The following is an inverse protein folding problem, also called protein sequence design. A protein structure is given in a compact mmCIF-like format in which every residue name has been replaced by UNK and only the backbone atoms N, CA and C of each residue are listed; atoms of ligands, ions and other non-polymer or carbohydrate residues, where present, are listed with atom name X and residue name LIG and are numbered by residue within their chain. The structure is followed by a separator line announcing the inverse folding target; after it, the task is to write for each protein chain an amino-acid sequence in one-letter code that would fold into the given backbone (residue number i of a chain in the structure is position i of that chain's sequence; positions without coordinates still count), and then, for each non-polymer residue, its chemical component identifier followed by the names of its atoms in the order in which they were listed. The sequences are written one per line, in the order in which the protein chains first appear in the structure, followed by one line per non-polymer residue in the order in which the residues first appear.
data_IF_058976731253
#
_entry.id   IF_058976731253
#
_cell.length_a   1.000
_cell.length_b   1.000
_cell.length_c   1.000
_cell.angle_alpha   90.00
_cell.angle_beta   90.00
_cell.angle_gamma   90.00
#
_symmetry.space_group_name_H-M   'P 1'
#
loop_
_entity.id
_entity.type
_entity.pdbx_description
1 polymer ?
#
# COMPACT_ATOMS: atom_id res chain seq x y z
N UNK A 1 18.46 -24.63 -3.71
CA UNK A 1 16.93 -24.46 -2.42
C UNK A 1 16.32 -23.28 -2.56
N UNK A 2 17.24 -22.00 -2.70
CA UNK A 2 16.96 -20.16 -3.13
C UNK A 2 16.32 -19.86 -4.36
N UNK A 3 16.26 -20.94 -4.94
CA UNK A 3 15.20 -20.66 -6.04
C UNK A 3 13.62 -20.12 -6.37
N UNK A 4 13.21 -20.90 -5.90
CA UNK A 4 11.40 -21.17 -5.68
C UNK A 4 11.17 -19.59 -5.18
N UNK A 5 11.71 -18.88 -4.39
CA UNK A 5 10.71 -17.73 -4.12
C UNK A 5 11.40 -16.28 -4.28
N UNK A 6 12.09 -16.22 -5.50
CA UNK A 6 13.07 -15.34 -6.21
C UNK A 6 11.55 -14.72 -7.08
N UNK A 7 11.57 -13.51 -6.65
CA UNK A 7 10.73 -12.26 -7.22
C UNK A 7 9.63 -11.88 -6.41
N UNK A 8 9.18 -13.01 -5.44
CA UNK A 8 8.17 -13.19 -4.61
C UNK A 8 8.38 -11.52 -3.92
N UNK A 9 7.51 -11.06 -3.00
CA UNK A 9 7.25 -10.31 -2.25
C UNK A 9 6.36 -10.99 -1.21
N UNK A 10 7.08 -10.52 0.23
CA UNK A 10 6.19 -11.16 1.85
C UNK A 10 5.51 -9.71 2.32
N UNK A 11 3.95 -10.50 2.15
CA UNK A 11 2.92 -9.24 2.79
C UNK A 11 2.51 -9.61 4.18
N UNK A 12 2.95 -9.00 4.77
CA UNK A 12 3.26 -8.87 6.79
C UNK A 12 1.76 -8.12 7.20
N UNK A 13 0.69 -9.16 7.42
CA UNK A 13 -0.65 -8.38 7.81
C UNK A 13 -0.96 -8.21 9.36
N UNK A 14 -1.33 -6.72 9.01
CA UNK A 14 -1.82 -6.58 10.55
C UNK A 14 -2.97 -6.78 11.30
N UNK A 15 -3.10 -8.14 10.94
CA UNK A 15 -4.66 -8.48 11.43
C UNK A 15 -4.44 -10.10 11.21
N UNK A 16 -6.13 -10.44 11.28
CA UNK A 16 -6.29 -11.46 10.13
C UNK A 16 -6.64 -11.41 9.34
N UNK A 17 -5.58 -11.87 8.10
CA UNK A 17 -5.50 -11.88 6.77
C UNK A 17 -6.96 -12.59 6.28
N UNK A 18 -7.30 -12.19 4.98
CA UNK A 18 -8.39 -12.88 4.51
C UNK A 18 -7.95 -14.30 3.82
N UNK A 19 -8.83 -14.95 3.01
CA UNK A 19 -8.34 -16.08 2.33
C UNK A 19 -7.51 -15.77 1.33
N UNK A 20 -6.37 -16.90 0.75
CA UNK A 20 -5.79 -16.49 -0.30
C UNK A 20 -6.43 -15.86 -1.65
N UNK A 21 -7.66 -16.95 -1.77
CA UNK A 21 -8.30 -16.19 -3.21
C UNK A 21 -8.84 -14.62 -3.25
N UNK A 22 -9.69 -14.74 -2.00
CA UNK A 22 -9.85 -13.19 -1.57
C UNK A 22 -8.40 -12.04 -2.10
N UNK A 23 -7.54 -12.38 -0.82
CA UNK A 23 -6.12 -11.45 -1.37
C UNK A 23 -6.21 -11.85 -3.24
N UNK A 24 -5.72 -12.58 -3.85
CA UNK A 24 -6.01 -12.74 -5.18
C UNK A 24 -6.81 -11.60 -6.03
N UNK A 25 -8.23 -11.89 -5.34
CA UNK A 25 -9.22 -11.36 -6.32
C UNK A 25 -9.01 -9.49 -6.16
N UNK A 26 -9.08 -9.15 -4.74
CA UNK A 26 -8.44 -8.31 -4.43
C UNK A 26 -7.33 -7.22 -5.19
N UNK A 27 -6.26 -7.98 -5.43
CA UNK A 27 -4.77 -7.57 -5.75
C UNK A 27 -5.03 -7.30 -6.99
N UNK A 28 -5.46 -8.70 -7.96
CA UNK A 28 -5.13 -8.98 -9.28
C UNK A 28 -5.74 -8.43 -10.29
N UNK A 29 -6.98 -7.26 -10.16
CA UNK A 29 -6.89 -6.25 -10.65
C UNK A 29 -6.32 -5.29 -10.94
N UNK A 30 -5.45 -5.11 -9.93
CA UNK A 30 -4.15 -3.86 -10.06
C UNK A 30 -3.03 -4.25 -10.66
N UNK A 31 -2.59 -4.97 -9.53
CA UNK A 31 -1.19 -5.74 -9.52
C UNK A 31 -1.15 -6.69 -11.32
N UNK A 32 -2.47 -7.30 -11.25
CA UNK A 32 -2.30 -8.54 -12.46
C UNK A 32 -2.26 -7.75 -13.67
N UNK A 33 -2.74 -6.69 -13.92
CA UNK A 33 -2.69 -5.92 -15.26
C UNK A 33 -1.73 -6.21 -16.64
N UNK A 34 0.01 -6.38 -15.82
CA UNK A 34 0.64 -6.86 -16.99
C UNK A 34 1.28 -8.78 -16.16
N UNK A 35 0.24 -9.34 -15.59
CA UNK A 35 0.75 -10.96 -15.69
C UNK A 35 -0.26 -11.23 -14.41
N UNK A 36 -0.81 -12.30 -14.45
CA UNK A 36 -1.44 -12.70 -13.28
C UNK A 36 -0.58 -12.97 -12.13
N UNK A 37 -1.13 -12.82 -11.07
CA UNK A 37 -0.35 -12.94 -9.43
C UNK A 37 -0.78 -13.70 -9.36
N UNK A 38 -0.12 -14.38 -7.89
CA UNK A 38 0.01 -15.47 -7.04
C UNK A 38 0.06 -15.12 -5.62
N UNK A 39 -0.82 -15.91 -4.99
CA UNK A 39 -0.78 -15.92 -3.69
C UNK A 39 -0.58 -16.99 -2.94
N UNK A 40 0.48 -17.22 -1.93
CA UNK A 40 0.26 -18.22 -1.29
C UNK A 40 0.40 -17.78 0.39
N UNK A 41 0.08 -18.72 0.99
CA UNK A 41 -0.28 -18.52 2.76
C UNK A 41 0.88 -19.29 3.66
N UNK A 42 1.63 -18.52 4.22
CA UNK A 42 3.35 -19.21 4.50
C UNK A 42 2.95 -19.18 5.60
N UNK A 43 2.13 -17.95 6.96
CA UNK A 43 2.31 -18.17 8.18
C UNK A 43 0.86 -17.34 9.02
N UNK A 44 0.38 -17.44 9.75
CA UNK A 44 -1.18 -16.62 10.36
C UNK A 44 -1.35 -15.59 9.83
N UNK A 45 -0.30 -14.85 9.83
CA UNK A 45 -0.65 -13.16 9.65
C UNK A 45 0.83 -12.89 7.89
N UNK A 46 1.61 -13.75 7.39
CA UNK A 46 2.36 -13.96 6.35
C UNK A 46 1.64 -14.56 5.10
N UNK A 47 1.98 -14.10 4.20
CA UNK A 47 1.45 -14.50 2.59
C UNK A 47 2.78 -14.20 1.74
N UNK A 48 2.76 -14.78 0.93
CA UNK A 48 4.11 -14.67 -0.60
C UNK A 48 3.27 -14.41 -1.65
N UNK A 49 3.28 -13.14 -2.12
CA UNK A 49 3.16 -12.72 -3.32
C UNK A 49 3.70 -12.74 -4.57
N UNK A 50 3.63 -13.76 -5.28
CA UNK A 50 4.16 -13.44 -6.64
C UNK A 50 4.17 -12.29 -7.67
N UNK A 51 4.30 -11.46 -8.43
CA UNK A 51 4.10 -10.26 -9.44
C UNK A 51 4.90 -10.37 -10.20
N UNK A 52 4.68 -11.00 -11.19
CA UNK A 52 5.51 -10.90 -12.66
C UNK A 52 6.13 -10.10 -13.44
N UNK A 53 5.50 -9.07 -13.43
CA UNK A 53 6.01 -7.74 -13.81
C UNK A 53 6.67 -7.05 -12.70
N UNK A 54 7.90 -6.82 -12.92
CA UNK A 54 8.69 -5.74 -12.28
C UNK A 54 8.71 -4.55 -11.96
N UNK A 55 8.01 -3.60 -12.92
CA UNK A 55 7.33 -2.08 -13.17
C UNK A 55 6.50 -1.93 -11.94
N UNK A 56 5.34 -3.01 -11.71
CA UNK A 56 4.01 -3.62 -11.10
C UNK A 56 5.11 -3.70 -9.25
N UNK A 57 5.53 -4.83 -9.30
CA UNK A 57 6.50 -4.87 -8.16
C UNK A 57 7.35 -4.20 -7.46
N UNK A 58 8.06 -2.85 -8.30
CA UNK A 58 8.82 -1.91 -7.67
C UNK A 58 7.85 -0.81 -7.37
N UNK A 59 6.41 -0.65 -7.90
CA UNK A 59 5.67 0.26 -7.52
C UNK A 59 4.47 -0.46 -6.26
N UNK A 60 4.28 -1.25 -6.74
CA UNK A 60 3.65 -2.25 -4.96
C UNK A 60 4.61 -2.19 -3.95
N UNK A 61 5.82 -1.93 -4.07
CA UNK A 61 6.80 -1.79 -2.64
C UNK A 61 7.07 -0.11 -2.81
N UNK A 62 6.68 0.53 -3.44
CA UNK A 62 6.97 2.09 -3.00
C UNK A 62 5.88 2.42 -2.83
N UNK A 63 4.44 1.94 -2.81
CA UNK A 63 3.46 2.41 -1.98
C UNK A 63 3.20 1.87 -0.67
N UNK A 64 4.19 0.18 -0.76
CA UNK A 64 4.42 -0.43 0.85
C UNK A 64 3.12 -0.58 1.57
N UNK A 65 2.34 -0.29 1.81
CA UNK A 65 0.61 -0.08 2.75
C UNK A 65 -0.71 -0.63 2.00
N UNK A 66 -0.83 -1.82 2.26
CA UNK A 66 -2.21 -2.39 1.47
C UNK A 66 -3.07 -2.64 2.10
N UNK A 67 -4.24 -2.56 1.52
CA UNK A 67 -5.57 -3.89 1.91
C UNK A 67 -5.83 -4.95 0.87
N UNK A 68 -6.43 -6.14 1.68
CA UNK A 68 -7.52 -6.51 1.29
C UNK A 68 -8.41 -7.29 2.23
N UNK A 69 -9.29 -7.55 1.80
CA UNK A 69 -10.68 -7.21 2.52
C UNK A 69 -10.60 -5.74 3.99
N UNK A 70 -10.85 -6.51 5.28
CA UNK A 70 -10.62 -5.56 6.20
C UNK A 70 -9.18 -5.43 6.84
N UNK A 71 -8.18 -6.01 6.03
CA UNK A 71 -7.09 -6.37 6.78
C UNK A 71 -6.03 -5.55 5.88
N UNK A 72 -5.23 -4.90 6.82
CA UNK A 72 -3.89 -3.91 5.91
C UNK A 72 -2.92 -4.80 6.13
N UNK A 73 -1.76 -4.61 5.50
CA UNK A 73 -0.70 -5.36 5.29
C UNK A 73 0.61 -4.66 5.29
N UNK A 74 2.26 -4.58 5.15
CA UNK A 74 2.95 -3.98 5.04
C UNK A 74 3.72 -5.34 3.99
N UNK A 75 4.26 -4.67 3.05
CA UNK A 75 5.01 -5.62 1.51
C UNK A 75 5.80 -5.16 1.82
N UNK A 76 6.98 -6.28 1.47
CA UNK A 76 8.26 -5.83 1.24
C UNK A 76 9.30 -6.76 0.30
N UNK A 77 10.30 -6.82 -0.06
CA UNK A 77 10.88 -7.88 -1.07
C UNK A 77 11.10 -9.17 -0.43
N UNK A 78 11.27 -9.58 -0.84
CA UNK A 78 11.85 -11.50 -0.41
C UNK A 78 13.35 -11.43 -0.48
N UNK A 79 14.05 -11.78 0.59
CA UNK A 79 15.47 -12.05 0.55
C UNK A 79 15.61 -12.99 1.92
N UNK A 80 16.06 -14.09 1.29
CA UNK A 80 16.54 -14.88 1.99
C UNK A 80 17.35 -15.12 3.63
N UNK A 81 17.51 -13.35 3.70
CA UNK A 81 17.23 -13.37 5.48
C UNK A 81 16.12 -12.64 5.90
N UNK A 82 15.38 -12.43 5.11
CA UNK A 82 14.03 -11.77 5.69
C UNK A 82 13.56 -12.39 6.80
N UNK A 83 13.19 -11.77 8.10
CA UNK A 83 12.88 -12.13 9.03
C UNK A 83 10.97 -12.60 8.80
N UNK A 84 10.57 -13.97 9.04
CA UNK A 84 9.29 -14.03 8.68
C UNK A 84 8.75 -13.99 10.05
N UNK A 85 8.76 -12.23 10.49
CA UNK A 85 7.90 -12.73 11.94
C UNK A 85 7.20 -11.11 11.57
N UNK A 86 5.70 -11.37 12.23
CA UNK A 86 5.03 -10.33 12.11
C UNK A 86 5.92 -9.15 12.89
N UNK A 87 5.48 -8.00 11.41
CA UNK A 87 6.18 -6.55 12.29
C UNK A 87 5.12 -5.88 13.06
N UNK A 88 5.91 -5.23 14.19
CA UNK A 88 4.99 -4.06 14.67
C UNK A 88 4.34 -3.18 13.78
N UNK A 89 3.15 -2.89 13.60
CA UNK A 89 2.95 -0.96 13.17
C UNK A 89 3.08 0.02 13.76
N UNK A 90 3.97 0.62 13.51
CA UNK A 90 4.35 1.99 13.80
C UNK A 90 3.78 3.30 13.52
N UNK A 91 3.87 3.23 12.36
CA UNK A 91 3.02 3.71 11.25
C UNK A 91 2.41 3.24 9.95
N UNK A 92 1.65 4.44 10.08
CA UNK A 92 1.02 3.67 7.98
C UNK A 92 0.45 5.11 7.34
N UNK A 93 0.91 4.75 6.16
CA UNK A 93 0.49 6.29 5.39
C UNK A 93 -1.07 6.00 5.08
N UNK A 94 -1.93 6.83 5.20
CA UNK A 94 -3.27 6.77 5.05
C UNK A 94 -3.65 7.58 4.04
N UNK A 95 -4.74 7.62 2.88
CA UNK A 95 -5.28 8.41 2.09
C UNK A 95 -6.41 9.07 2.81
N UNK A 96 -6.24 10.73 2.99
CA UNK A 96 -7.46 10.92 3.34
C UNK A 96 -7.94 11.62 2.67
N UNK A 97 -9.45 11.94 2.12
CA UNK A 97 -10.24 12.31 1.53
C UNK A 97 -11.03 13.59 2.08
N UNK A 98 -10.67 14.68 1.42
CA UNK A 98 -10.93 15.93 2.48
C UNK A 98 -12.64 16.31 1.40
N UNK A 99 -13.93 15.89 2.44
CA UNK A 99 -15.15 16.97 1.83
C UNK A 99 -15.56 18.20 1.88
N UNK A 100 -16.19 18.92 1.25
CA UNK A 100 -16.53 20.14 1.41
C UNK A 100 -15.36 21.23 2.09
N UNK A 101 -14.52 21.46 1.40
CA UNK A 101 -13.52 22.20 1.78
C UNK A 101 -13.75 23.79 1.28
N UNK A 102 -14.02 24.78 2.00
CA UNK A 102 -13.73 25.87 1.52
C UNK A 102 -12.93 26.55 0.54
N UNK A 103 -13.28 27.45 -0.51
CA UNK A 103 -12.25 27.59 -1.83
C UNK A 103 -11.27 27.98 -1.12
N UNK A 104 -11.12 29.06 -0.13
CA UNK A 104 -9.91 30.38 0.77
C UNK A 104 -8.62 29.02 1.18
N UNK A 105 -9.48 27.63 1.02
CA UNK A 105 -8.38 26.53 1.69
C UNK A 105 -7.74 25.74 0.67
N UNK A 106 -8.25 25.85 -0.43
CA UNK A 106 -7.88 25.56 -1.77
C UNK A 106 -5.91 25.39 -2.02
N UNK A 107 -5.26 25.60 -1.47
CA UNK A 107 -3.78 25.57 -1.64
C UNK A 107 -3.32 24.21 -0.68
N UNK A 108 -1.61 23.92 -1.40
CA UNK A 108 -1.28 23.20 -0.68
C UNK A 108 -0.89 23.07 0.98
N UNK A 109 -0.62 24.32 1.42
CA UNK A 109 -0.80 25.17 2.93
C UNK A 109 -2.19 24.75 3.56
N UNK A 110 -3.30 25.22 3.20
CA UNK A 110 -4.29 24.93 3.15
C UNK A 110 -4.99 23.14 3.50
N UNK A 111 -4.33 22.55 2.62
CA UNK A 111 -4.90 21.01 2.43
C UNK A 111 -3.30 20.23 3.87
N UNK A 112 -2.23 20.80 3.93
CA UNK A 112 -1.59 20.28 4.65
C UNK A 112 -1.73 20.90 5.97
N UNK A 113 -2.14 21.49 6.41
CA UNK A 113 -2.78 22.37 8.09
C UNK A 113 -3.76 21.53 8.40
N UNK A 114 -4.82 20.98 7.48
CA UNK A 114 -5.97 20.01 7.71
C UNK A 114 -5.21 19.26 8.17
N UNK A 115 -4.56 18.41 7.41
CA UNK A 115 -4.34 17.25 6.98
C UNK A 115 -3.49 16.47 8.64
N UNK A 116 -2.81 18.10 8.93
CA UNK A 116 -1.85 18.12 10.29
C UNK A 116 -2.48 17.35 11.67
N UNK A 117 -3.62 17.65 11.51
CA UNK A 117 -4.91 17.12 12.52
C UNK A 117 -4.86 15.96 12.34
N UNK A 118 -4.65 14.87 11.17
CA UNK A 118 -4.53 13.56 10.79
C UNK A 118 -3.48 12.82 11.45
N UNK A 119 -2.70 13.71 10.86
CA UNK A 119 -0.80 13.19 10.97
C UNK A 119 0.17 13.95 10.56
N UNK A 120 0.95 12.96 9.67
CA UNK A 120 1.97 13.91 9.11
C UNK A 120 1.80 14.05 8.00
N UNK A 121 1.25 14.88 7.09
CA UNK A 121 0.93 15.20 6.06
C UNK A 121 2.68 14.40 4.65
N UNK A 122 2.12 13.55 3.76
CA UNK A 122 3.42 13.62 3.55
C UNK A 122 3.36 13.23 1.86
N UNK A 123 2.16 13.46 1.40
CA UNK A 123 1.85 13.50 -0.34
C UNK A 123 0.39 14.48 -0.51
N UNK A 124 -0.01 14.56 -1.90
CA UNK A 124 -1.20 15.31 -2.55
C UNK A 124 -1.23 14.40 -3.62
N UNK A 125 -2.22 14.38 -4.09
CA UNK A 125 -2.47 13.97 -5.69
C UNK A 125 -2.47 14.97 -6.47
N UNK A 126 -2.41 15.77 -6.24
CA UNK A 126 -2.06 16.99 -6.61
C UNK A 126 -0.82 18.19 -5.91
N UNK A 127 0.07 17.67 -6.28
CA UNK A 127 1.54 18.80 -6.18
C UNK A 127 1.62 19.94 -6.33
N UNK A 128 1.29 19.98 -8.12
CA UNK A 128 0.87 21.63 -8.26
C UNK A 128 -0.36 21.65 -7.77
N UNK A 129 -0.92 22.30 -7.00
CA UNK A 129 -2.35 22.68 -6.56
C UNK A 129 -2.33 24.54 -7.09
N UNK A 130 -2.52 24.99 -8.18
CA UNK A 130 -2.57 26.30 -8.06
C UNK A 130 -3.97 26.96 -6.90
N UNK A 131 -3.41 27.91 -6.65
CA UNK A 131 -4.28 28.76 -5.49
C UNK A 131 -5.55 28.71 -6.18
N UNK A 132 -6.78 28.68 -5.08
CA UNK A 132 -7.72 29.30 -6.18
C UNK A 132 -7.92 31.08 -5.70
N UNK A 133 -7.87 31.65 -7.37
CA UNK A 133 -7.88 32.91 -7.28
C UNK A 133 -9.70 33.58 -7.69
N UNK A 134 -9.60 34.64 -6.97
CA UNK A 134 -11.50 35.69 -6.94
C UNK A 134 -11.41 35.96 -8.40
N UNK A 135 -10.83 35.68 -9.46
CA UNK A 135 -9.96 36.20 -10.75
C UNK A 135 -9.45 37.64 -10.59
#
# INVERSE_FOLDING_TARGET
SSQMWKNHLIAYFHGSPPSPAKIFSDLNPIWGKKGRISVKKHSSRICLIYVPCEETRKWALEVGFWHSGNCSFTLVPWTPSAKMSPMKLVHAPVWVLFKNIPPELWSLVGFSTIASGVGIPVHSEFPKLTPYTNG
#
